data_IF_948723039082
#
_entry.id   IF_948723039082
#
_cell.length_a   1.000
_cell.length_b   1.000
_cell.length_c   1.000
_cell.angle_alpha   90.00
_cell.angle_beta   90.00
_cell.angle_gamma   90.00
#
_symmetry.space_group_name_H-M   'P 1'
#
loop_
_entity.id
_entity.type
_entity.pdbx_description
1 polymer ?
#
# COMPACT_ATOMS: atom_id res chain seq x y z
N UNK A 1 -2.16 23.54 -16.60
CA UNK A 1 -2.08 22.30 -17.38
C UNK A 1 -1.11 22.75 -18.32
N UNK A 2 0.32 22.53 -18.18
CA UNK A 2 1.02 22.97 -19.19
C UNK A 2 1.07 22.25 -20.32
N UNK A 3 1.20 22.17 -21.49
CA UNK A 3 0.82 21.24 -22.76
C UNK A 3 1.83 21.01 -23.29
N UNK A 4 1.86 19.78 -23.95
CA UNK A 4 3.42 18.76 -24.47
C UNK A 4 4.44 19.66 -25.32
N UNK A 5 3.83 20.62 -25.55
CA UNK A 5 5.02 21.64 -26.77
C UNK A 5 6.09 22.71 -25.93
N UNK A 6 4.96 22.81 -24.96
CA UNK A 6 5.88 23.86 -23.53
C UNK A 6 7.14 23.51 -22.69
N UNK A 7 7.03 22.33 -22.36
CA UNK A 7 7.31 21.15 -21.80
C UNK A 7 8.93 21.66 -22.22
N UNK A 8 9.32 21.27 -23.34
CA UNK A 8 10.49 21.62 -24.06
C UNK A 8 11.10 22.89 -23.68
N UNK A 9 10.52 23.97 -24.22
CA UNK A 9 11.22 25.30 -24.05
C UNK A 9 11.47 25.65 -22.64
N UNK A 10 10.10 24.95 -21.40
CA UNK A 10 10.66 25.37 -20.18
C UNK A 10 12.23 24.25 -19.66
N UNK A 11 12.27 23.63 -20.34
CA UNK A 11 13.04 22.19 -19.84
C UNK A 11 14.98 23.10 -20.28
N UNK A 12 14.57 23.70 -21.87
CA UNK A 12 15.54 24.67 -22.51
C UNK A 12 15.84 25.69 -21.49
N UNK A 13 15.00 26.38 -20.94
CA UNK A 13 15.07 27.97 -20.29
C UNK A 13 15.41 27.26 -19.12
N UNK A 14 15.42 26.21 -18.30
CA UNK A 14 15.83 25.78 -16.91
C UNK A 14 17.28 25.26 -17.09
N UNK A 15 17.25 24.49 -18.24
CA UNK A 15 19.20 24.53 -18.59
C UNK A 15 19.94 25.26 -18.64
N UNK A 16 19.42 26.88 -19.47
CA UNK A 16 20.15 27.63 -20.18
C UNK A 16 20.18 28.89 -18.93
N UNK A 17 18.85 29.70 -18.63
CA UNK A 17 18.77 30.33 -17.74
C UNK A 17 18.82 29.85 -16.00
N UNK A 18 20.08 30.63 -15.50
CA UNK A 18 19.77 30.39 -13.66
C UNK A 18 18.61 30.88 -12.66
N UNK A 19 18.37 32.08 -13.56
CA UNK A 19 17.52 33.10 -12.99
C UNK A 19 16.17 32.63 -12.92
N UNK A 20 15.67 32.02 -14.05
CA UNK A 20 14.74 30.91 -14.02
C UNK A 20 14.77 29.72 -13.43
N UNK A 21 15.83 28.90 -13.52
CA UNK A 21 15.69 27.60 -13.31
C UNK A 21 15.86 27.67 -11.61
N UNK A 22 16.89 28.61 -10.82
CA UNK A 22 16.44 29.03 -9.33
C UNK A 22 14.96 29.64 -9.03
N UNK A 23 14.28 30.19 -9.66
CA UNK A 23 12.79 30.83 -9.51
C UNK A 23 11.70 29.50 -9.38
N UNK A 24 11.70 28.66 -10.47
CA UNK A 24 11.11 27.84 -10.76
C UNK A 24 11.37 26.76 -9.89
N UNK A 25 12.59 26.22 -9.38
CA UNK A 25 13.02 25.49 -8.32
C UNK A 25 12.58 26.01 -6.85
N UNK A 26 12.85 27.07 -6.63
CA UNK A 26 11.86 27.46 -5.04
C UNK A 26 10.78 27.32 -4.96
N UNK A 27 9.97 27.72 -6.45
CA UNK A 27 8.21 27.47 -6.52
C UNK A 27 7.70 25.99 -6.40
N UNK A 28 8.37 25.01 -6.70
CA UNK A 28 7.88 23.50 -7.34
C UNK A 28 9.02 22.84 -6.83
N UNK A 29 8.81 21.87 -5.66
CA UNK A 29 9.80 20.62 -5.41
C UNK A 29 9.81 19.22 -6.64
N UNK A 30 8.74 19.30 -7.17
CA UNK A 30 9.16 18.55 -8.53
C UNK A 30 10.39 18.94 -9.53
N UNK A 31 10.18 20.46 -9.61
CA UNK A 31 12.07 20.98 -10.73
C UNK A 31 12.96 20.93 -9.53
N UNK A 32 12.47 20.99 -8.53
CA UNK A 32 13.87 21.28 -6.92
C UNK A 32 14.65 19.48 -7.63
N UNK A 33 13.71 18.67 -7.30
CA UNK A 33 14.15 17.32 -7.60
C UNK A 33 15.08 16.91 -8.46
N UNK A 34 14.25 17.30 -9.61
CA UNK A 34 14.74 17.16 -10.76
C UNK A 34 15.81 17.87 -11.16
N UNK A 35 16.02 18.93 -10.85
CA UNK A 35 17.11 20.05 -10.82
C UNK A 35 18.58 19.71 -10.40
N UNK A 36 18.07 19.02 -8.91
CA UNK A 36 19.43 19.35 -7.49
C UNK A 36 19.87 17.87 -7.32
N UNK A 37 18.60 17.32 -7.88
CA UNK A 37 18.62 15.86 -7.22
C UNK A 37 18.54 14.18 -8.53
N UNK A 38 18.70 15.21 -9.79
CA UNK A 38 19.27 14.67 -11.27
C UNK A 38 19.54 13.03 -10.97
N UNK A 39 20.95 13.03 -10.16
CA UNK A 39 21.69 11.78 -9.88
C UNK A 39 20.74 10.62 -9.11
N UNK A 40 19.19 10.69 -8.60
CA UNK A 40 18.97 10.46 -7.94
C UNK A 40 17.80 9.54 -8.87
N UNK A 41 17.29 10.26 -10.01
CA UNK A 41 16.38 10.20 -11.25
C UNK A 41 17.48 8.85 -12.01
N UNK A 42 17.08 7.69 -11.22
CA UNK A 42 17.48 6.50 -12.37
C UNK A 42 16.70 5.83 -13.26
N UNK A 43 15.15 6.21 -13.48
CA UNK A 43 13.88 5.76 -14.04
C UNK A 43 13.25 7.05 -14.50
N UNK A 44 12.26 6.87 -15.24
CA UNK A 44 11.37 8.01 -15.66
C UNK A 44 10.20 7.54 -14.19
N UNK A 45 9.88 9.21 -14.28
CA UNK A 45 9.24 9.57 -13.19
C UNK A 45 7.83 9.33 -13.42
N UNK A 46 6.95 8.67 -12.73
CA UNK A 46 5.64 7.96 -13.02
C UNK A 46 4.66 8.90 -11.63
N UNK A 47 3.21 8.72 -12.17
CA UNK A 47 2.86 9.47 -12.33
C UNK A 47 2.36 9.37 -10.53
N UNK A 48 2.49 8.22 -9.80
CA UNK A 48 2.35 7.94 -8.16
C UNK A 48 3.44 9.32 -7.39
N UNK A 49 4.57 9.27 -8.35
CA UNK A 49 5.37 10.36 -7.75
C UNK A 49 5.32 11.62 -8.14
N UNK A 50 4.90 12.40 -9.41
CA UNK A 50 3.93 13.25 -8.98
C UNK A 50 3.19 13.32 -7.91
N UNK A 51 1.95 12.31 -7.64
CA UNK A 51 1.53 13.41 -6.36
C UNK A 51 1.68 13.26 -5.30
N UNK A 52 3.45 12.58 -5.18
CA UNK A 52 3.80 12.75 -3.65
C UNK A 52 4.36 13.96 -3.71
N UNK A 53 5.18 14.85 -5.01
CA UNK A 53 5.33 16.20 -5.05
C UNK A 53 4.41 17.05 -4.98
N UNK A 54 3.02 16.98 -5.61
CA UNK A 54 1.83 17.82 -5.30
C UNK A 54 1.61 17.58 -3.96
N UNK A 55 1.64 16.78 -2.76
CA UNK A 55 1.31 16.42 -1.62
C UNK A 55 2.18 17.94 -0.99
N UNK A 56 3.22 17.59 -0.92
CA UNK A 56 4.85 18.55 -0.58
C UNK A 56 4.49 20.13 -1.17
N UNK A 57 3.95 20.34 -2.22
CA UNK A 57 3.45 21.87 -2.91
C UNK A 57 2.24 22.07 -2.24
N UNK A 58 1.47 21.46 -1.89
CA UNK A 58 0.00 21.80 -1.50
C UNK A 58 -0.47 21.90 0.30
N UNK A 59 -0.01 23.84 0.21
CA UNK A 59 -0.76 23.86 1.80
C UNK A 59 -1.41 23.63 2.40
N UNK A 60 -2.68 23.28 1.68
CA UNK A 60 -3.70 22.82 2.42
C UNK A 60 -3.62 21.55 3.12
N UNK A 61 -2.88 20.49 2.50
CA UNK A 61 -2.10 19.34 2.86
C UNK A 61 -1.87 19.05 4.19
N UNK A 62 -2.79 19.47 5.41
CA UNK A 62 -1.54 19.45 6.61
C UNK A 62 -1.22 18.12 7.17
N UNK A 63 -2.00 17.13 6.79
CA UNK A 63 -1.79 15.87 7.13
C UNK A 63 -1.70 14.82 5.73
N UNK A 64 -0.79 13.78 5.62
CA UNK A 64 -0.71 13.00 4.43
C UNK A 64 -0.12 11.64 5.12
N UNK A 65 -0.92 10.46 5.15
CA UNK A 65 -0.33 9.17 5.18
C UNK A 65 0.09 8.49 3.89
N UNK A 66 1.32 7.94 3.54
CA UNK A 66 1.78 7.69 2.21
C UNK A 66 2.61 6.33 2.47
N UNK A 67 1.72 5.24 2.29
CA UNK A 67 2.28 4.11 2.01
C UNK A 67 2.77 3.62 0.63
N UNK A 68 3.99 3.49 0.19
CA UNK A 68 4.47 2.91 -1.40
C UNK A 68 5.41 1.63 -0.96
N UNK A 69 5.08 0.73 -2.52
CA UNK A 69 5.91 0.06 -2.26
C UNK A 69 7.51 0.13 -2.02
N UNK A 70 8.48 -0.84 -1.48
CA UNK A 70 9.58 -1.06 -1.32
C UNK A 70 10.15 -0.41 -2.56
N UNK A 71 11.57 0.17 -2.31
CA UNK A 71 12.04 1.11 -3.70
C UNK A 71 11.73 1.86 -4.47
N UNK A 72 10.39 2.33 -3.64
CA UNK A 72 9.57 3.53 -4.71
C UNK A 72 9.99 4.81 -4.66
N UNK A 73 11.04 5.33 -3.93
CA UNK A 73 11.89 6.44 -3.77
C UNK A 73 11.10 7.12 -2.78
N UNK A 74 10.05 6.50 -2.42
CA UNK A 74 9.19 7.93 -1.37
C UNK A 74 10.10 8.24 -0.30
N UNK A 75 11.12 7.51 0.06
CA UNK A 75 11.96 8.33 0.93
C UNK A 75 13.00 9.70 0.35
N UNK A 76 13.27 8.95 -0.38
CA UNK A 76 14.28 9.97 -1.08
C UNK A 76 13.39 11.48 -1.52
N UNK A 77 12.47 11.48 -2.28
CA UNK A 77 11.22 12.59 -2.42
C UNK A 77 10.99 13.41 -0.43
N UNK A 78 10.19 12.74 -0.09
CA UNK A 78 9.67 12.70 1.08
C UNK A 78 10.51 13.35 2.46
N UNK A 79 11.60 12.08 2.62
CA UNK A 79 12.81 12.67 3.94
C UNK A 79 13.82 12.93 3.30
N UNK A 80 14.08 13.25 2.25
CA UNK A 80 15.76 13.84 1.86
C UNK A 80 15.80 15.12 1.04
N UNK A 81 14.91 14.82 -0.07
CA UNK A 81 14.33 16.31 -0.75
C UNK A 81 13.75 17.25 -0.59
N UNK A 82 12.69 16.56 0.09
CA UNK A 82 11.73 17.42 0.52
C UNK A 82 12.18 18.02 1.92
N UNK A 83 12.68 18.06 2.46
CA UNK A 83 13.34 18.91 4.17
C UNK A 83 14.20 19.79 3.52
N UNK A 84 14.81 19.76 2.95
CA UNK A 84 15.55 20.59 1.87
C UNK A 84 14.86 21.49 1.61
N UNK A 85 14.20 21.43 0.61
CA UNK A 85 13.16 22.34 -0.43
C UNK A 85 12.33 23.22 0.97
N UNK A 86 11.59 22.06 1.41
CA UNK A 86 11.04 23.13 2.42
C UNK A 86 11.38 23.93 3.22
N UNK A 87 12.88 24.16 3.40
CA UNK A 87 13.60 24.80 4.22
C UNK A 87 13.87 25.98 3.34
N UNK A 88 14.71 25.80 1.58
CA UNK A 88 15.34 27.18 0.90
C UNK A 88 14.47 27.76 -0.09
N UNK A 89 12.63 26.32 -0.51
CA UNK A 89 12.03 26.86 -1.35
C UNK A 89 10.97 27.90 -0.96
N UNK A 90 9.83 28.06 -1.25
CA UNK A 90 8.68 28.40 -1.74
C UNK A 90 8.20 28.74 0.01
N UNK A 91 8.23 27.18 0.59
CA UNK A 91 7.37 27.10 2.03
C UNK A 91 8.28 27.83 2.90
N UNK A 92 9.91 27.88 3.34
CA UNK A 92 10.50 28.37 4.31
C UNK A 92 10.35 28.13 5.53
N UNK A 93 10.22 26.83 5.51
CA UNK A 93 9.76 25.87 7.20
C UNK A 93 11.06 26.27 7.82
N UNK A 94 10.52 26.41 9.33
CA UNK A 94 11.99 27.11 9.83
C UNK A 94 12.25 26.09 11.08
N UNK A 95 11.53 25.10 11.28
CA UNK A 95 11.60 23.85 12.12
C UNK A 95 10.86 22.55 11.48
N UNK A 96 12.37 22.28 10.65
CA UNK A 96 11.96 20.76 10.42
C UNK A 96 12.16 19.16 11.51
N UNK A 97 11.49 18.75 11.93
CA UNK A 97 11.53 17.20 12.51
C UNK A 97 11.48 16.03 11.69
N UNK A 98 12.06 15.37 11.51
CA UNK A 98 12.34 14.06 10.96
C UNK A 98 12.75 13.00 12.04
N UNK A 99 11.62 12.00 11.99
CA UNK A 99 11.18 10.87 12.76
C UNK A 99 11.28 9.61 12.06
N UNK A 100 12.30 8.75 12.86
CA UNK A 100 12.08 6.99 12.42
C UNK A 100 12.18 6.34 14.00
N UNK A 101 12.09 5.09 13.21
CA UNK A 101 11.95 4.08 14.41
C UNK A 101 13.12 3.94 15.40
N UNK A 102 14.24 3.83 14.43
CA UNK A 102 15.80 4.18 15.28
C UNK A 102 16.54 5.49 15.36
N UNK A 103 17.12 5.30 16.21
CA UNK A 103 18.07 7.08 15.87
C UNK A 103 18.82 6.65 15.51
N UNK A 104 19.14 5.45 15.39
CA UNK A 104 20.50 5.35 13.85
C UNK A 104 19.90 5.72 12.37
N UNK A 105 18.50 5.22 12.29
CA UNK A 105 18.26 5.78 11.11
C UNK A 105 17.60 6.92 11.13
N UNK A 106 17.67 7.70 12.01
CA UNK A 106 17.49 8.93 11.95
C UNK A 106 18.23 9.78 11.74
N UNK A 107 19.49 9.41 12.15
CA UNK A 107 20.44 10.01 11.82
C UNK A 107 21.55 9.46 10.68
N UNK A 108 21.00 8.59 9.88
CA UNK A 108 21.34 8.44 8.47
C UNK A 108 20.35 9.37 7.78
N UNK A 109 19.21 9.31 8.20
CA UNK A 109 18.59 10.13 7.41
C UNK A 109 19.43 12.24 7.04
N UNK A 110 19.49 12.44 8.57
CA UNK A 110 20.33 13.68 8.66
C UNK A 110 21.27 13.94 8.05
N UNK A 111 22.41 12.47 8.01
CA UNK A 111 23.38 12.25 7.21
C UNK A 111 23.74 12.92 5.80
N UNK A 112 22.63 11.73 4.84
CA UNK A 112 22.26 12.69 3.94
C UNK A 112 21.89 13.61 3.23
N UNK A 113 20.33 13.94 4.28
CA UNK A 113 20.27 15.41 4.13
C UNK A 113 22.03 16.59 4.07
N UNK A 114 22.72 16.41 4.61
CA UNK A 114 23.85 16.86 4.65
C UNK A 114 25.10 16.98 4.07
N UNK A 115 25.47 15.81 3.49
CA UNK A 115 25.34 15.35 2.35
C UNK A 115 25.36 15.84 1.00
N UNK A 116 24.11 16.35 0.84
CA UNK A 116 23.58 17.04 -0.24
C UNK A 116 24.01 18.45 0.05
N UNK A 117 24.13 19.43 1.18
CA UNK A 117 24.27 20.53 1.23
C UNK A 117 25.73 20.25 1.79
N UNK A 118 26.69 19.50 1.58
CA UNK A 118 28.25 19.63 1.09
C UNK A 118 28.90 19.71 0.14
N UNK A 119 28.15 18.63 -0.60
CA UNK A 119 28.88 18.14 -2.01
C UNK A 119 27.99 18.17 -3.21
N UNK A 120 27.00 19.01 -3.04
CA UNK A 120 25.89 18.92 -4.60
C UNK A 120 25.89 20.00 -4.75
N UNK A 121 26.87 20.52 -5.79
CA UNK A 121 27.98 21.69 -6.56
C UNK A 121 26.67 22.48 -6.95
N UNK A 122 26.04 22.07 -7.94
CA UNK A 122 24.97 22.63 -8.77
C UNK A 122 23.51 23.26 -7.30
N UNK A 123 23.11 23.03 -6.67
CA UNK A 123 22.58 23.49 -5.80
C UNK A 123 23.37 24.56 -4.47
N UNK A 124 24.50 24.17 -4.06
CA UNK A 124 25.63 25.01 -3.42
C UNK A 124 26.02 26.56 -4.41
N UNK A 125 25.83 26.33 -5.34
CA UNK A 125 26.89 27.21 -6.33
C UNK A 125 24.88 28.56 -6.64
N UNK A 126 23.69 27.81 -6.21
CA UNK A 126 22.54 28.70 -6.37
C UNK A 126 22.24 29.08 -5.57
N UNK A 127 22.15 28.16 -3.92
CA UNK A 127 21.03 28.49 -3.15
C UNK A 127 22.03 28.59 -2.47
N UNK A 128 23.31 28.17 -2.07
CA UNK A 128 23.99 28.61 -1.26
C UNK A 128 24.55 29.90 -0.67
N UNK A 129 25.18 30.36 0.61
CA UNK A 129 26.34 29.10 0.96
C UNK A 129 25.49 28.62 1.99
N UNK A 130 25.88 27.33 2.70
CA UNK A 130 25.14 26.33 3.32
C UNK A 130 26.57 26.20 3.95
N UNK A 131 26.67 27.20 5.29
CA UNK A 131 27.89 27.36 6.23
C UNK A 131 27.24 26.59 7.72
N UNK A 132 28.25 25.75 8.05
CA UNK A 132 27.93 25.45 9.15
C UNK A 132 28.89 26.73 10.21
N UNK A 133 27.96 26.89 11.70
CA UNK A 133 28.75 28.00 12.26
C UNK A 133 28.71 27.17 13.66
N UNK A 134 29.57 27.45 14.67
CA UNK A 134 29.81 27.07 16.01
C UNK A 134 29.34 25.89 16.43
N UNK A 135 29.57 24.46 15.47
CA UNK A 135 29.55 23.05 15.46
C UNK A 135 27.67 22.70 15.41
N UNK A 136 27.07 23.71 14.99
CA UNK A 136 25.88 23.22 14.59
C UNK A 136 25.44 22.11 13.69
N UNK A 137 25.97 22.06 13.13
CA UNK A 137 26.01 20.71 12.44
C UNK A 137 26.17 19.24 13.34
N UNK A 138 25.28 19.05 14.39
CA UNK A 138 25.59 17.60 14.79
C UNK A 138 24.90 16.40 14.04
N UNK A 139 25.72 15.48 15.43
CA UNK A 139 25.14 14.18 14.35
C UNK A 139 23.13 14.05 15.03
N UNK A 140 22.97 15.35 15.65
CA UNK A 140 21.02 14.93 15.31
C UNK A 140 20.41 16.07 14.82
N UNK A 141 20.99 16.96 15.06
CA UNK A 141 20.68 18.79 14.35
C UNK A 141 21.60 19.00 13.27
N UNK A 142 20.78 19.88 12.15
CA UNK A 142 21.48 20.65 11.07
C UNK A 142 21.07 21.90 11.54
N UNK A 143 21.59 23.06 11.17
CA UNK A 143 21.06 24.44 11.82
C UNK A 143 21.75 25.24 10.22
N UNK A 144 20.84 26.12 9.48
CA UNK A 144 21.13 27.00 8.30
C UNK A 144 20.83 28.02 8.60
N UNK A 145 22.24 29.04 9.19
CA UNK A 145 21.61 30.12 9.36
C UNK A 145 21.21 31.32 8.37
N UNK A 146 21.78 31.07 7.36
CA UNK A 146 21.38 31.68 6.06
C UNK A 146 19.54 31.66 6.26
N UNK A 147 18.87 31.11 6.54
CA UNK A 147 17.70 30.41 6.39
C UNK A 147 16.80 30.83 7.67
N UNK A 148 17.57 30.89 8.81
CA UNK A 148 16.96 31.00 10.34
C UNK A 148 16.49 29.76 10.32
N UNK A 149 16.82 28.17 9.88
CA UNK A 149 16.00 27.10 9.85
C UNK A 149 16.39 26.18 10.43
N UNK A 150 16.55 25.00 11.77
CA UNK A 150 16.77 23.87 11.98
C UNK A 150 16.30 22.80 11.59
N UNK A 151 16.69 21.99 10.69
CA UNK A 151 16.47 20.47 10.70
C UNK A 151 17.10 19.14 12.05
N UNK A 152 15.96 18.64 13.12
CA UNK A 152 16.54 17.46 13.60
C UNK A 152 15.85 16.76 13.14
N UNK A 153 16.79 15.09 13.37
CA UNK A 153 16.20 13.97 13.90
C UNK A 153 16.03 13.04 14.89
N UNK A 154 15.08 12.97 14.99
CA UNK A 154 14.49 11.90 16.48
C UNK A 154 14.35 10.50 16.17
N UNK A 155 13.89 9.93 17.32
CA UNK A 155 13.55 8.25 17.38
C UNK A 155 12.11 8.38 17.56
N UNK A 156 11.18 7.35 17.78
CA UNK A 156 10.17 6.95 18.37
C UNK A 156 10.25 6.81 19.50
N UNK A 157 11.19 5.79 19.96
CA UNK A 157 11.60 5.76 21.16
C UNK A 157 12.05 7.20 22.44
N UNK A 158 12.12 8.39 21.52
CA UNK A 158 12.75 9.00 22.33
C UNK A 158 11.34 10.13 22.14
N UNK A 159 11.23 11.07 23.78
CA UNK A 159 10.53 11.93 23.89
C UNK A 159 11.30 13.35 23.20
N UNK A 160 9.81 13.61 22.73
CA UNK A 160 9.82 14.71 21.48
C UNK A 160 9.61 15.89 22.22
N UNK A 161 9.14 16.19 23.54
CA UNK A 161 8.01 16.70 23.94
C UNK A 161 9.09 18.56 24.07
N UNK A 162 8.39 19.26 23.61
CA UNK A 162 8.48 20.67 23.78
C UNK A 162 9.89 21.02 23.43
N UNK A 163 10.55 20.45 21.92
CA UNK A 163 11.43 20.53 21.17
C UNK A 163 10.78 21.65 20.48
N UNK A 164 11.97 23.12 20.36
CA UNK A 164 11.91 24.40 19.84
C UNK A 164 13.07 24.63 18.76
N UNK A 165 13.10 25.41 17.79
CA UNK A 165 13.99 26.54 17.69
C UNK A 165 13.77 28.11 17.87
N UNK A 166 14.39 28.28 18.74
CA UNK A 166 13.73 29.77 19.10
C UNK A 166 12.83 30.04 19.21
N UNK A 167 11.81 31.08 18.93
CA UNK A 167 10.39 30.86 19.10
C UNK A 167 9.60 29.73 18.34
N UNK A 168 10.27 28.95 17.34
CA UNK A 168 9.49 28.79 16.31
C UNK A 168 9.47 26.49 16.81
N UNK A 169 8.38 26.11 16.87
CA UNK A 169 7.69 24.93 17.41
C UNK A 169 7.54 24.31 15.64
N UNK A 170 8.12 22.56 15.85
CA UNK A 170 8.70 22.06 14.42
C UNK A 170 7.15 22.35 13.61
N UNK A 171 7.50 23.25 12.14
CA UNK A 171 6.58 23.29 11.10
C UNK A 171 6.17 22.94 9.86
N UNK A 172 7.39 21.32 9.93
CA UNK A 172 7.28 20.65 9.26
C UNK A 172 7.53 19.24 9.75
N UNK A 173 6.85 18.32 10.29
CA UNK A 173 7.23 16.87 10.77
C UNK A 173 6.96 16.08 9.80
N UNK A 174 8.27 14.87 9.98
CA UNK A 174 8.00 13.82 8.69
C UNK A 174 8.46 12.30 9.28
N UNK A 175 7.73 11.98 9.29
CA UNK A 175 7.54 10.53 10.19
C UNK A 175 7.95 9.01 9.04
N UNK A 176 9.10 8.33 8.94
CA UNK A 176 9.76 7.97 7.83
C UNK A 176 9.84 6.65 8.50
N UNK A 177 9.03 5.48 8.28
CA UNK A 177 9.45 3.63 9.10
C UNK A 177 9.66 4.31 10.49
N UNK A 178 8.63 4.70 11.46
CA UNK A 178 8.47 4.73 13.09
C UNK A 178 7.75 3.34 13.04
N UNK A 179 7.34 2.29 12.98
CA UNK A 179 6.86 1.36 13.02
C UNK A 179 7.96 -0.01 12.36
N UNK A 180 8.39 -1.12 13.16
CA UNK A 180 9.21 -2.27 12.30
C UNK A 180 8.31 -3.30 13.05
N UNK A 181 8.58 -4.37 12.16
CA UNK A 181 7.60 -5.76 12.66
C UNK A 181 7.78 -5.86 14.37
N UNK A 182 8.68 -6.06 14.89
CA UNK A 182 8.99 -6.10 16.44
C UNK A 182 7.88 -5.11 17.26
N UNK A 183 7.62 -4.25 17.00
CA UNK A 183 6.54 -3.06 17.48
C UNK A 183 5.39 -3.51 17.35
N UNK A 184 5.10 -4.09 15.96
CA UNK A 184 3.31 -4.33 15.68
C UNK A 184 2.90 -5.35 16.07
N UNK A 185 3.97 -6.39 16.36
CA UNK A 185 3.72 -8.03 16.92
C UNK A 185 3.04 -8.28 17.93
N UNK A 186 2.41 -7.32 18.96
CA UNK A 186 1.90 -7.60 19.75
C UNK A 186 1.13 -6.51 20.06
N UNK A 187 -0.57 -6.16 20.09
CA UNK A 187 -1.76 -5.32 20.72
C UNK A 187 -0.80 -4.11 21.37
N UNK A 188 -0.07 -4.57 22.47
CA UNK A 188 0.71 -3.95 23.37
C UNK A 188 1.61 -2.81 22.68
N UNK A 189 2.56 -2.86 21.54
CA UNK A 189 3.14 -2.34 20.85
C UNK A 189 2.72 -1.14 19.54
N UNK A 190 1.87 -1.94 19.70
CA UNK A 190 0.62 -1.23 18.56
C UNK A 190 -0.25 0.15 19.18
N UNK A 191 -0.66 -0.24 20.90
CA UNK A 191 -0.99 0.58 21.35
C UNK A 191 -0.02 1.79 21.48
N UNK A 192 1.10 1.77 21.95
CA UNK A 192 1.96 1.98 22.35
C UNK A 192 2.83 2.97 21.83
N UNK A 193 2.60 2.57 20.15
CA UNK A 193 3.01 3.19 18.88
C UNK A 193 1.95 4.07 18.90
N UNK A 194 0.95 4.12 18.81
CA UNK A 194 -0.45 5.25 18.53
C UNK A 194 -0.60 5.85 20.08
N UNK A 195 -0.68 5.59 21.06
CA UNK A 195 -0.45 6.62 21.68
C UNK A 195 0.48 7.20 22.11
N UNK A 196 1.84 7.04 21.64
CA UNK A 196 2.91 8.21 21.63
C UNK A 196 2.42 9.41 20.38
N UNK A 197 2.12 8.77 19.08
CA UNK A 197 1.63 9.28 17.64
C UNK A 197 0.91 10.33 18.15
N UNK A 198 0.00 9.68 18.42
CA UNK A 198 -1.56 10.48 18.97
C UNK A 198 -1.07 11.97 20.08
N UNK A 199 -0.18 11.11 21.37
CA UNK A 199 0.46 12.36 22.57
C UNK A 199 1.23 13.28 22.24
N UNK A 200 2.19 12.60 21.54
CA UNK A 200 3.82 13.71 21.12
C UNK A 200 3.99 14.20 19.89
N UNK A 201 3.37 13.35 18.52
CA UNK A 201 4.16 13.72 17.11
C UNK A 201 2.76 14.82 16.89
N UNK A 202 1.69 14.38 17.39
CA UNK A 202 0.09 15.14 16.39
C UNK A 202 0.45 16.79 17.13
N UNK A 203 0.44 16.82 18.48
CA UNK A 203 0.22 18.26 19.47
C UNK A 203 1.50 18.89 19.40
N UNK A 204 2.82 18.36 18.48
CA UNK A 204 4.07 18.62 18.63
C UNK A 204 4.15 20.37 17.95
N UNK A 205 3.77 20.95 16.77
CA UNK A 205 3.52 21.86 16.28
C UNK A 205 2.41 22.73 16.72
N UNK A 206 2.38 23.81 15.49
CA UNK A 206 1.11 24.09 15.80
C UNK A 206 0.16 24.35 14.49
N UNK A 207 -0.71 25.11 14.39
CA UNK A 207 -1.96 24.73 13.45
C UNK A 207 -1.52 24.70 12.34
N UNK A 208 -0.55 25.15 11.63
CA UNK A 208 0.05 25.39 10.47
C UNK A 208 1.10 24.38 10.06
N UNK A 209 1.01 23.75 10.82
CA UNK A 209 2.20 22.63 10.86
C UNK A 209 1.82 21.77 10.18
N UNK A 210 2.87 20.80 8.69
CA UNK A 210 2.58 19.66 7.88
C UNK A 210 3.06 18.33 8.69
N UNK A 211 2.48 17.58 8.48
CA UNK A 211 2.79 16.34 8.99
C UNK A 211 3.03 14.94 8.37
N UNK A 212 3.67 14.35 7.63
CA UNK A 212 3.79 13.81 6.59
C UNK A 212 4.45 12.17 7.23
N UNK A 213 3.47 11.13 7.37
CA UNK A 213 3.74 10.36 7.43
C UNK A 213 4.06 8.76 6.32
N UNK A 214 5.11 8.68 6.29
CA UNK A 214 6.00 7.35 5.32
C UNK A 214 5.98 6.46 5.30
N UNK A 215 5.99 5.03 5.06
CA UNK A 215 5.94 4.01 5.83
C UNK A 215 5.40 2.68 4.55
N UNK A 216 5.62 1.65 5.52
CA UNK A 216 5.29 0.16 4.43
C UNK A 216 3.99 -0.11 5.87
N UNK A 217 2.95 -1.01 5.23
CA UNK A 217 2.21 -1.83 5.70
C UNK A 217 2.87 -3.39 6.32
N UNK A 218 2.81 -2.86 7.95
CA UNK A 218 3.70 -4.11 8.15
C UNK A 218 2.20 -4.86 9.06
N UNK A 219 1.48 -4.59 9.52
CA UNK A 219 0.05 -5.38 10.57
C UNK A 219 -1.13 -4.60 10.05
N UNK A 220 -2.64 -5.59 10.07
CA UNK A 220 -4.17 -4.51 10.05
C UNK A 220 -4.15 -3.42 10.70
N UNK A 221 -3.86 -3.66 12.09
CA UNK A 221 -3.97 -2.76 13.14
C UNK A 221 -2.93 -1.89 13.46
N UNK A 222 -1.87 -1.73 12.67
CA UNK A 222 -0.63 -0.85 12.45
C UNK A 222 -0.64 0.73 12.93
N UNK A 223 0.10 1.43 13.05
CA UNK A 223 -0.09 3.16 13.32
C UNK A 223 -0.75 3.56 11.73
N UNK A 224 0.05 3.09 10.61
CA UNK A 224 -0.68 3.68 9.34
C UNK A 224 -1.61 3.19 8.78
N UNK A 225 -2.70 1.94 9.39
CA UNK A 225 -4.20 1.40 9.02
C UNK A 225 -4.63 2.25 10.16
N UNK A 226 -4.40 2.34 11.32
CA UNK A 226 -5.06 3.38 12.17
C UNK A 226 -5.33 4.50 12.05
N UNK A 227 -4.31 5.11 11.57
CA UNK A 227 -4.60 6.59 11.00
C UNK A 227 -5.46 6.49 9.51
N UNK A 228 -5.19 5.70 8.74
CA UNK A 228 -6.41 5.08 7.03
C UNK A 228 -7.80 4.88 7.80
N UNK A 229 -8.12 4.52 9.34
CA UNK A 229 -9.34 4.22 9.56
C UNK A 229 -10.05 5.58 9.84
N UNK A 230 -8.98 6.46 10.84
CA UNK A 230 -9.25 7.75 11.29
C UNK A 230 -10.09 8.88 10.35
N UNK A 231 -9.00 8.71 9.05
CA UNK A 231 -9.13 9.78 7.93
C UNK A 231 -10.26 9.42 6.75
N UNK A 232 -10.59 7.98 6.82
CA UNK A 232 -12.16 7.26 6.20
C UNK A 232 -13.13 7.40 7.11
N UNK A 233 -13.01 7.55 8.33
CA UNK A 233 -14.16 7.69 9.26
C UNK A 233 -14.51 8.84 9.62
N UNK A 234 -13.65 9.88 8.88
CA UNK A 234 -13.77 12.07 9.47
C UNK A 234 -13.44 11.77 10.51
N UNK A 235 -12.69 10.85 11.79
CA UNK A 235 -12.38 11.44 12.65
C UNK A 235 -11.28 12.36 12.82
N UNK A 236 -10.33 12.18 12.01
CA UNK A 236 -9.08 12.59 11.75
C UNK A 236 -9.17 13.85 10.23
N UNK A 237 -8.05 14.92 10.40
CA UNK A 237 -8.09 15.54 9.14
C UNK A 237 -6.95 14.84 8.65
N UNK A 238 -6.99 14.70 7.40
CA UNK A 238 -5.45 14.35 6.68
C UNK A 238 -6.38 13.34 5.37
N UNK A 239 -4.46 12.93 4.68
CA UNK A 239 -5.11 12.13 3.51
C UNK A 239 -4.27 11.18 3.08
N UNK A 240 -5.05 9.83 2.94
CA UNK A 240 -4.08 8.79 3.10
C UNK A 240 -4.20 8.26 1.56
N UNK A 241 -2.64 7.90 1.13
CA UNK A 241 -2.44 7.26 -0.08
C UNK A 241 -1.79 6.09 -0.11
N UNK A 242 -2.22 4.99 -0.88
CA UNK A 242 -1.47 3.73 -0.90
C UNK A 242 -0.97 3.44 -2.91
N UNK A 243 0.35 3.60 -2.59
CA UNK A 243 0.77 2.61 -4.37
C UNK A 243 1.56 1.49 -3.89
N UNK A 244 0.63 0.66 -4.43
CA UNK A 244 1.29 -0.73 -4.68
C UNK A 244 1.99 -0.82 -5.78
N UNK A 245 3.17 -1.91 -5.97
CA UNK A 245 3.45 -1.72 -7.22
C UNK A 245 2.44 -2.29 -8.78
N UNK A 246 2.11 -3.00 -8.30
CA UNK A 246 0.91 -3.22 -9.32
C UNK A 246 -0.38 -3.15 -8.40
N UNK A 247 -1.51 -2.46 -9.45
CA UNK A 247 -2.76 -1.95 -8.71
C UNK A 247 -3.50 -3.59 -8.77
N UNK A 248 -5.08 -3.05 -8.17
CA UNK A 248 -6.15 -4.07 -8.45
C UNK A 248 -6.47 -4.28 -9.79
N UNK A 249 -6.32 -3.46 -10.94
CA UNK A 249 -6.55 -3.17 -12.29
C UNK A 249 -5.22 -4.26 -12.98
N UNK A 250 -4.53 -4.53 -12.44
CA UNK A 250 -2.97 -4.94 -12.71
C UNK A 250 -2.14 -4.22 -13.77
N UNK A 251 -2.43 -2.70 -13.06
CA UNK A 251 -1.17 -1.71 -14.00
C UNK A 251 -0.22 -1.86 -13.23
N UNK A 252 1.11 -1.90 -13.29
CA UNK A 252 2.59 -1.23 -12.94
C UNK A 252 2.30 0.33 -13.04
N UNK A 253 2.73 0.25 -11.01
CA UNK A 253 2.45 2.06 -11.44
C UNK A 253 3.79 2.77 -11.62
N UNK A 254 4.93 1.85 -11.58
CA UNK A 254 6.05 2.69 -11.97
C UNK A 254 6.80 1.81 -13.32
N UNK A 255 6.00 1.54 -14.34
CA UNK A 255 6.25 1.33 -15.46
C UNK A 255 7.87 1.90 -16.34
N UNK A 256 8.83 2.91 -15.57
CA UNK A 256 9.95 3.41 -16.34
C UNK A 256 10.49 2.14 -15.43
N UNK A 257 10.29 1.96 -14.41
CA UNK A 257 11.75 1.02 -13.48
C UNK A 257 10.82 -0.74 -13.95
N UNK A 258 10.03 -0.67 -13.84
CA UNK A 258 9.46 -2.19 -14.01
C UNK A 258 8.50 -2.30 -15.67
N UNK A 259 8.86 -1.91 -16.75
CA UNK A 259 8.51 -1.62 -17.71
C UNK A 259 7.17 -3.16 -18.16
N UNK A 260 7.48 -4.22 -17.60
CA UNK A 260 6.85 -5.67 -17.82
C UNK A 260 6.03 -6.50 -16.83
N UNK A 261 5.18 -7.32 -16.50
CA UNK A 261 4.91 -8.15 -15.83
C UNK A 261 5.93 -9.01 -15.25
N UNK A 262 6.39 -9.57 -16.51
CA UNK A 262 7.68 -10.41 -16.44
C UNK A 262 9.02 -9.79 -15.40
N UNK A 263 9.41 -8.48 -15.55
CA UNK A 263 10.13 -8.27 -15.05
C UNK A 263 9.43 -7.72 -13.39
N UNK A 264 8.60 -7.94 -12.73
CA UNK A 264 8.04 -7.88 -11.60
C UNK A 264 8.19 -8.72 -11.14
N UNK A 265 7.61 -10.27 -12.30
CA UNK A 265 7.48 -11.26 -11.66
C UNK A 265 9.28 -11.80 -11.69
N UNK A 266 10.23 -11.19 -12.12
CA UNK A 266 11.52 -11.86 -11.98
C UNK A 266 12.13 -11.03 -10.69
N UNK A 267 11.74 -9.56 -9.63
CA UNK A 267 11.40 -8.95 -8.56
C UNK A 267 11.15 -9.84 -7.90
N UNK A 268 10.18 -10.31 -7.92
CA UNK A 268 9.42 -11.50 -6.75
C UNK A 268 9.98 -12.78 -6.39
N UNK A 269 10.79 -13.17 -7.20
CA UNK A 269 11.30 -14.31 -8.00
C UNK A 269 12.63 -14.35 -6.94
N UNK A 270 13.12 -13.00 -7.14
CA UNK A 270 14.46 -12.56 -6.16
C UNK A 270 13.96 -11.99 -4.55
N UNK A 271 12.85 -12.02 -4.30
CA UNK A 271 12.40 -11.48 -2.88
C UNK A 271 11.94 -13.23 -2.45
N UNK A 272 11.88 -14.07 -3.05
CA UNK A 272 11.61 -15.57 -2.56
C UNK A 272 10.95 -15.60 -1.63
N UNK A 273 10.40 -14.76 -0.89
CA UNK A 273 9.29 -14.95 0.58
C UNK A 273 7.97 -13.98 0.31
N UNK A 274 6.87 -14.74 0.02
CA UNK A 274 5.43 -14.56 -0.50
C UNK A 274 4.98 -13.37 0.75
N UNK A 275 5.27 -13.60 2.21
CA UNK A 275 5.02 -12.98 2.70
C UNK A 275 5.22 -11.57 2.94
N UNK A 276 6.81 -11.58 2.69
CA UNK A 276 7.59 -10.34 2.30
C UNK A 276 7.12 -9.47 1.12
N UNK A 277 6.90 -10.48 0.02
CA UNK A 277 6.36 -9.54 -1.40
C UNK A 277 5.01 -8.75 -1.05
N UNK A 278 4.29 -9.78 -0.69
CA UNK A 278 2.61 -8.91 -0.75
C UNK A 278 3.14 -7.80 0.49
N UNK A 279 3.47 -7.50 1.44
CA UNK A 279 3.74 -6.93 2.33
C UNK A 279 4.43 -5.29 1.63
N UNK A 280 5.30 -5.82 1.35
CA UNK A 280 6.10 -4.71 0.84
C UNK A 280 6.47 -4.07 -0.63
N UNK A 281 5.60 -4.72 -1.24
CA UNK A 281 5.61 -4.60 -2.47
C UNK A 281 3.87 -4.57 -3.32
N UNK A 282 3.48 -5.57 -2.92
CA UNK A 282 1.60 -5.74 -2.85
C UNK A 282 0.97 -4.39 -1.78
N UNK A 283 1.32 -4.40 -1.03
CA UNK A 283 0.77 -3.48 -0.04
C UNK A 283 -0.42 -4.32 0.85
N UNK A 284 -0.22 -5.58 0.70
CA UNK A 284 -1.10 -6.14 1.45
C UNK A 284 -0.43 -7.13 2.22
N UNK A 285 -1.54 -6.84 3.51
CA UNK A 285 -1.42 -7.59 4.82
C UNK A 285 -1.71 -9.04 4.96
N UNK A 286 -0.52 -9.89 5.40
CA UNK A 286 -0.84 -11.33 5.54
C UNK A 286 -0.40 -10.90 7.04
N UNK A 287 -1.65 -12.05 7.96
CA UNK A 287 -1.18 -11.78 9.13
C UNK A 287 -0.40 -12.86 9.61
N UNK A 288 0.51 -12.81 10.81
CA UNK A 288 1.32 -13.58 11.17
C UNK A 288 0.91 -15.12 11.63
N UNK A 289 -0.11 -14.33 12.74
CA UNK A 289 -0.46 -15.68 13.89
C UNK A 289 -1.47 -16.87 13.34
N UNK A 290 -1.30 -17.59 12.10
CA UNK A 290 -1.93 -19.07 11.93
C UNK A 290 -3.40 -18.40 11.12
N UNK A 291 -3.72 -17.55 11.47
CA UNK A 291 -5.53 -17.37 11.30
C UNK A 291 -5.10 -16.12 9.98
N UNK A 292 -6.24 -16.50 9.06
CA UNK A 292 -5.53 -16.18 7.71
C UNK A 292 -7.26 -15.00 7.55
N UNK A 293 -8.48 -15.49 8.39
CA UNK A 293 -9.68 -14.67 8.77
C UNK A 293 -10.20 -14.69 9.91
N UNK A 294 -10.40 -13.34 9.98
CA UNK A 294 -10.69 -13.03 11.74
C UNK A 294 -12.40 -13.17 11.68
N UNK A 295 -13.09 -13.59 12.58
CA UNK A 295 -14.63 -13.64 12.91
C UNK A 295 -15.45 -11.94 12.75
N UNK A 296 -14.74 -11.10 13.33
CA UNK A 296 -15.39 -9.97 13.04
C UNK A 296 -15.13 -9.23 11.88
N UNK A 297 -14.14 -9.57 11.13
CA UNK A 297 -14.40 -9.37 9.49
C UNK A 297 -15.77 -9.62 8.76
N UNK A 298 -16.10 -10.63 9.10
CA UNK A 298 -17.41 -11.02 8.23
C UNK A 298 -18.51 -10.43 8.46
N UNK A 299 -18.95 -9.53 7.47
CA UNK A 299 -20.34 -9.36 7.20
C UNK A 299 -21.24 -9.69 6.74
N UNK A 300 -22.40 -9.51 7.19
CA UNK A 300 -23.44 -10.38 6.76
C UNK A 300 -24.28 -9.71 5.58
N UNK A 301 -25.63 -10.50 5.35
CA UNK A 301 -26.68 -9.51 4.65
C UNK A 301 -27.72 -10.67 4.30
N UNK A 302 -29.03 -10.18 4.72
CA UNK A 302 -30.11 -10.77 4.39
C UNK A 302 -30.69 -11.01 3.60
N UNK A 303 -30.64 -9.70 2.44
CA UNK A 303 -30.96 -9.95 1.17
C UNK A 303 -30.60 -9.58 -0.20
N UNK A 304 -30.45 -10.24 -1.07
CA UNK A 304 -29.54 -9.84 -2.63
C UNK A 304 -29.97 -8.32 -2.81
N UNK A 305 -28.88 -7.36 -3.23
CA UNK A 305 -29.59 -6.39 -4.08
C UNK A 305 -30.50 -6.55 -4.86
N UNK A 306 -31.58 -5.90 -5.48
CA UNK A 306 -32.87 -5.95 -6.08
C UNK A 306 -32.60 -6.00 -7.66
N UNK A 307 -31.43 -5.20 -8.31
CA UNK A 307 -30.71 -5.34 -9.18
C UNK A 307 -30.40 -6.30 -9.77
N UNK A 308 -30.15 -6.78 -11.06
CA UNK A 308 -29.45 -7.67 -11.61
C UNK A 308 -28.12 -7.76 -11.33
N UNK A 309 -26.93 -9.02 -10.65
CA UNK A 309 -25.60 -8.92 -10.82
C UNK A 309 -25.31 -8.74 -12.22
N UNK A 310 -24.35 -8.66 -11.85
CA UNK A 310 -23.06 -8.71 -13.49
C UNK A 310 -22.60 -9.64 -14.03
N UNK A 311 -22.67 -10.76 -12.97
CA UNK A 311 -22.71 -11.85 -13.56
C UNK A 311 -22.48 -12.68 -12.03
N UNK A 312 -22.71 -14.08 -11.98
CA UNK A 312 -22.33 -14.97 -10.90
C UNK A 312 -21.43 -15.60 -11.28
N UNK A 313 -20.52 -15.75 -10.31
CA UNK A 313 -19.04 -16.81 -10.00
C UNK A 313 -19.21 -17.40 -9.11
N UNK A 314 -18.63 -19.15 -9.87
CA UNK A 314 -18.45 -20.10 -8.86
C UNK A 314 -16.99 -20.34 -9.04
N UNK A 315 -16.57 -20.26 -8.11
CA UNK A 315 -14.92 -21.42 -7.59
C UNK A 315 -15.08 -22.91 -7.32
N UNK A 316 -14.13 -23.60 -7.84
CA UNK A 316 -14.67 -25.30 -7.89
C UNK A 316 -13.23 -26.02 -7.22
N UNK A 317 -12.90 -26.61 -6.63
CA UNK A 317 -12.45 -27.19 -6.14
C UNK A 317 -12.29 -28.94 -6.05
N UNK A 318 -11.58 -29.58 -7.58
CA UNK A 318 -12.41 -30.91 -7.48
C UNK A 318 -11.77 -31.83 -6.55
N UNK A 319 -12.16 -32.57 -5.86
CA UNK A 319 -11.64 -33.21 -5.36
C UNK A 319 -10.39 -34.93 -6.67
N UNK A 320 -9.45 -34.90 -6.09
CA UNK A 320 -8.48 -35.69 -6.94
C UNK A 320 -8.73 -37.32 -7.21
N UNK A 321 -9.21 -37.50 -7.89
CA UNK A 321 -9.01 -39.06 -8.68
C UNK A 321 -7.78 -39.79 -8.48
N UNK A 322 -7.46 -40.91 -7.69
CA UNK A 322 -6.73 -41.97 -7.89
C UNK A 322 -6.34 -42.55 -6.34
N UNK A 323 -6.12 -42.05 -5.19
CA UNK A 323 -5.62 -43.11 -4.20
C UNK A 323 -6.37 -42.55 -2.89
N UNK A 324 -6.75 -41.74 -2.50
CA UNK A 324 -7.72 -41.21 -1.46
C UNK A 324 -9.47 -41.01 -1.48
N UNK A 325 -10.10 -41.95 -1.22
CA UNK A 325 -11.50 -42.32 -0.98
C UNK A 325 -11.88 -41.15 -0.13
N UNK A 326 -11.20 -40.29 0.53
CA UNK A 326 -11.31 -39.36 1.35
C UNK A 326 -11.65 -37.62 1.14
N UNK A 327 -11.48 -37.09 -0.45
CA UNK A 327 -11.52 -36.28 -0.78
C UNK A 327 -12.84 -35.64 -0.65
N UNK A 328 -12.62 -34.16 -0.59
CA UNK A 328 -14.05 -33.40 -0.91
C UNK A 328 -14.00 -32.46 -2.28
N UNK A 329 -15.19 -32.40 -2.82
CA UNK A 329 -15.37 -31.35 -4.02
C UNK A 329 -16.05 -30.22 -3.23
N UNK A 330 -15.40 -28.82 -3.24
CA UNK A 330 -16.29 -27.95 -2.76
C UNK A 330 -16.42 -27.17 -4.14
N UNK A 331 -17.61 -26.30 -3.92
CA UNK A 331 -18.06 -25.46 -5.09
C UNK A 331 -18.45 -24.03 -4.18
N UNK A 332 -18.07 -22.84 -4.44
CA UNK A 332 -18.73 -21.54 -3.48
C UNK A 332 -19.07 -20.99 -5.09
N UNK A 333 -19.98 -20.29 -4.85
CA UNK A 333 -21.16 -19.05 -5.37
C UNK A 333 -20.84 -17.88 -4.73
N UNK A 334 -20.97 -17.14 -6.07
CA UNK A 334 -21.13 -15.16 -5.20
C UNK A 334 -21.51 -14.76 -6.50
N UNK A 335 -22.89 -14.06 -6.51
CA UNK A 335 -23.34 -12.48 -7.23
C UNK A 335 -22.06 -11.48 -6.78
N UNK A 336 -21.79 -11.15 -8.16
CA UNK A 336 -20.66 -9.91 -8.65
C UNK A 336 -21.74 -8.61 -9.01
N UNK A 337 -22.18 -7.44 -7.84
CA UNK A 337 -22.46 -6.38 -8.34
C UNK A 337 -21.46 -4.86 -8.33
N UNK A 338 -21.64 -3.96 -9.00
CA UNK A 338 -20.54 -2.74 -9.17
C UNK A 338 -19.66 -2.88 -10.20
N UNK A 339 -19.03 -1.71 -9.79
CA UNK A 339 -17.81 -1.59 -11.06
C UNK A 339 -16.41 -1.33 -9.86
N UNK A 340 -15.51 -1.58 -10.35
CA UNK A 340 -14.32 -0.63 -9.99
C UNK A 340 -14.23 -0.59 -8.14
N UNK A 341 -13.74 0.68 -7.71
CA UNK A 341 -14.02 0.39 -6.60
C UNK A 341 -15.20 0.22 -5.34
N UNK A 342 -16.43 0.18 -6.44
CA UNK A 342 -17.69 -0.48 -5.78
C UNK A 342 -18.05 -1.74 -5.89
N UNK A 343 -17.62 -2.18 -6.65
CA UNK A 343 -17.24 -3.85 -6.89
C UNK A 343 -17.70 -4.48 -5.58
N UNK A 344 -18.95 -5.58 -5.02
CA UNK A 344 -19.05 -6.25 -4.30
C UNK A 344 -19.47 -7.81 -4.45
N UNK A 345 -19.24 -8.81 -4.03
CA UNK A 345 -19.34 -9.78 -4.15
C UNK A 345 -20.37 -10.24 -3.08
N UNK A 346 -21.34 -10.93 -3.11
CA UNK A 346 -22.39 -11.75 -2.28
C UNK A 346 -22.34 -13.30 -2.15
N UNK A 347 -21.83 -13.81 -1.24
CA UNK A 347 -21.23 -15.15 -1.49
C UNK A 347 -23.11 -15.81 -1.24
N UNK A 348 -23.37 -17.08 -2.04
CA UNK A 348 -25.02 -17.00 -2.17
C UNK A 348 -24.67 -18.46 -1.03
N UNK A 349 -26.18 -18.93 -0.25
CA UNK A 349 -26.38 -19.42 0.49
C UNK A 349 -26.25 -21.44 0.10
N UNK A 350 -25.53 -21.74 1.40
CA UNK A 350 -25.52 -23.62 0.83
C UNK A 350 -24.23 -24.16 -0.23
N UNK A 351 -23.30 -23.41 0.24
CA UNK A 351 -22.28 -23.89 -0.42
C UNK A 351 -21.89 -25.51 -0.94
N UNK A 352 -21.25 -25.66 -1.31
CA UNK A 352 -21.34 -27.43 -2.12
C UNK A 352 -19.89 -27.66 -1.13
N UNK A 353 -19.78 -28.96 -0.33
CA UNK A 353 -18.71 -29.48 0.48
C UNK A 353 -19.22 -30.83 0.46
N UNK A 354 -19.06 -31.83 -0.31
CA UNK A 354 -19.40 -33.33 -0.73
C UNK A 354 -18.10 -33.97 -1.22
N UNK A 355 -18.37 -35.16 -0.68
CA UNK A 355 -17.79 -36.31 -1.73
C UNK A 355 -18.71 -36.91 -2.71
N UNK A 356 -18.13 -36.64 -3.97
CA UNK A 356 -18.83 -37.06 -5.32
C UNK A 356 -17.63 -38.06 -5.90
N UNK A 357 -18.06 -38.81 -6.48
CA UNK A 357 -17.47 -39.66 -7.49
C UNK A 357 -17.49 -38.35 -9.02
N UNK A 358 -16.62 -38.72 -9.82
CA UNK A 358 -16.27 -38.20 -11.05
C UNK A 358 -17.56 -37.78 -12.07
N UNK A 359 -18.97 -38.74 -12.01
CA UNK A 359 -19.89 -38.40 -13.14
C UNK A 359 -20.85 -37.53 -12.49
N UNK A 360 -21.00 -37.50 -10.60
CA UNK A 360 -21.37 -37.07 -10.13
C UNK A 360 -21.38 -35.61 -9.51
N UNK A 361 -20.21 -35.75 -9.76
CA UNK A 361 -19.49 -34.19 -9.63
C UNK A 361 -19.86 -33.36 -10.85
N UNK A 362 -19.68 -33.77 -12.22
CA UNK A 362 -20.28 -32.80 -13.60
C UNK A 362 -21.75 -32.87 -13.40
N UNK A 363 -22.60 -34.01 -13.15
CA UNK A 363 -24.02 -33.89 -13.11
C UNK A 363 -24.13 -32.75 -12.00
N UNK A 364 -23.59 -32.42 -10.88
CA UNK A 364 -23.80 -31.82 -9.89
C UNK A 364 -23.48 -30.14 -10.25
N UNK A 365 -22.64 -29.71 -11.24
CA UNK A 365 -22.07 -28.68 -11.83
C UNK A 365 -23.18 -28.21 -12.38
N UNK A 366 -23.57 -29.28 -13.49
CA UNK A 366 -24.03 -28.38 -14.61
C UNK A 366 -25.87 -28.18 -13.92
N UNK A 367 -26.10 -28.94 -13.09
CA UNK A 367 -27.08 -28.62 -12.48
C UNK A 367 -27.52 -27.04 -11.63
N UNK A 368 -26.32 -26.88 -10.92
CA UNK A 368 -25.77 -25.56 -10.43
C UNK A 368 -25.36 -24.66 -10.92
N UNK A 369 -24.72 -24.57 -12.13
CA UNK A 369 -24.16 -23.76 -13.51
C UNK A 369 -25.81 -23.26 -13.64
N UNK A 370 -26.90 -24.43 -14.30
CA UNK A 370 -28.16 -24.19 -14.84
C UNK A 370 -29.09 -22.83 -13.99
N UNK A 371 -28.93 -23.77 -12.35
CA UNK A 371 -29.62 -22.99 -11.66
C UNK A 371 -29.16 -21.67 -11.24
N UNK A 372 -27.88 -21.08 -11.69
CA UNK A 372 -27.40 -20.16 -11.43
C UNK A 372 -27.04 -19.12 -12.33
N UNK A 373 -27.91 -19.47 -14.05
CA UNK A 373 -27.69 -18.85 -14.72
C UNK A 373 -29.40 -18.53 -15.02
N UNK A 374 -29.94 -18.72 -13.77
CA UNK A 374 -31.55 -18.16 -13.72
C UNK A 374 -31.03 -16.69 -12.63
N UNK A 375 -30.39 -16.45 -11.82
CA UNK A 375 -30.44 -15.13 -11.07
C UNK A 375 -29.09 -14.49 -12.37
N UNK A 376 -27.99 -14.87 -13.01
CA UNK A 376 -27.22 -14.47 -14.08
C UNK A 376 -26.55 -14.68 -14.53
N UNK A 377 -25.70 -14.63 -15.49
CA UNK A 377 -24.56 -14.89 -16.34
C UNK A 377 -23.84 -15.63 -15.57
N UNK A 378 -23.53 -17.04 -15.42
CA UNK A 378 -22.58 -17.80 -14.61
C UNK A 378 -21.37 -18.18 -15.03
N UNK A 379 -20.27 -17.54 -14.63
CA UNK A 379 -19.05 -18.65 -15.08
C UNK A 379 -18.14 -19.35 -13.51
N UNK A 380 -17.83 -20.32 -14.41
CA UNK A 380 -16.98 -21.47 -13.49
C UNK A 380 -15.52 -21.13 -13.60
N UNK A 381 -14.94 -21.36 -12.45
CA UNK A 381 -13.64 -21.11 -12.47
C UNK A 381 -13.25 -22.46 -11.52
N UNK A 382 -12.20 -23.45 -12.28
CA UNK A 382 -12.17 -24.35 -12.14
C UNK A 382 -10.24 -24.75 -11.88
N UNK A 383 -10.14 -25.15 -10.40
CA UNK A 383 -8.25 -25.06 -10.21
C UNK A 383 -7.85 -25.88 -11.63
N UNK A 384 -6.83 -25.19 -11.94
CA UNK A 384 -5.77 -26.24 -12.91
C UNK A 384 -4.97 -26.64 -12.97
N UNK A 385 -5.08 -28.03 -12.43
CA UNK A 385 -3.88 -28.42 -12.10
C UNK A 385 -4.50 -29.91 -12.39
N UNK A 386 -3.32 -30.33 -13.49
CA UNK A 386 -3.09 -32.04 -14.06
C UNK A 386 -4.32 -32.35 -14.76
N UNK A 387 -5.23 -33.14 -14.07
CA UNK A 387 -6.10 -33.77 -14.47
C UNK A 387 -7.41 -32.95 -14.85
N UNK A 388 -7.64 -31.96 -14.19
CA UNK A 388 -8.70 -31.37 -14.14
C UNK A 388 -8.75 -30.17 -15.30
N UNK A 389 -8.00 -30.33 -16.54
CA UNK A 389 -7.78 -30.13 -17.79
C UNK A 389 -9.17 -30.35 -18.34
N UNK A 390 -9.22 -31.68 -18.03
CA UNK A 390 -9.83 -32.37 -19.45
C UNK A 390 -11.63 -32.15 -18.08
N UNK A 391 -11.64 -31.54 -17.22
CA UNK A 391 -13.49 -31.60 -16.61
C UNK A 391 -13.57 -30.43 -17.06
N UNK A 392 -12.37 -29.37 -17.43
CA UNK A 392 -12.60 -28.38 -17.78
C UNK A 392 -13.46 -28.32 -19.28
N UNK A 393 -12.44 -29.25 -20.09
CA UNK A 393 -12.98 -29.44 -21.75
C UNK A 393 -14.09 -29.85 -22.16
N UNK A 394 -14.42 -30.86 -21.09
CA UNK A 394 -15.97 -31.49 -20.78
C UNK A 394 -16.75 -30.78 -20.73
N UNK A 395 -17.02 -29.79 -19.43
CA UNK A 395 -17.99 -29.17 -19.39
C UNK A 395 -18.35 -27.82 -20.82
N UNK A 396 -17.20 -27.53 -20.99
CA UNK A 396 -17.00 -26.15 -21.90
C UNK A 396 -17.85 -27.51 -23.45
N UNK A 397 -17.93 -28.26 -23.62
CA UNK A 397 -18.55 -29.76 -24.89
C UNK A 397 -20.02 -29.40 -24.61
N UNK A 398 -20.18 -29.00 -23.01
CA UNK A 398 -21.84 -28.86 -22.76
C UNK A 398 -22.52 -27.57 -22.62
N UNK A 399 -21.50 -26.52 -22.64
CA UNK A 399 -21.94 -25.31 -23.04
C UNK A 399 -21.93 -24.51 -21.74
N UNK A 400 -20.84 -25.56 -21.09
CA UNK A 400 -20.93 -24.44 -19.74
C UNK A 400 -19.63 -23.38 -20.01
N UNK A 401 -19.93 -22.17 -19.35
CA UNK A 401 -18.61 -21.16 -19.09
C UNK A 401 -17.50 -21.43 -17.92
N UNK A 402 -16.60 -22.31 -18.29
CA UNK A 402 -15.41 -22.57 -17.45
C UNK A 402 -14.21 -22.11 -17.74
N UNK A 403 -13.42 -21.98 -17.30
CA UNK A 403 -12.28 -21.38 -17.10
C UNK A 403 -11.25 -21.91 -16.06
N UNK A 404 -10.07 -22.11 -16.32
CA UNK A 404 -8.63 -22.46 -15.75
C UNK A 404 -8.40 -21.52 -14.30
N UNK A 405 -8.55 -21.55 -13.53
CA UNK A 405 -7.81 -21.13 -12.36
C UNK A 405 -6.32 -21.71 -12.14
N UNK A 406 -5.28 -20.95 -12.88
CA UNK A 406 -4.28 -21.16 -11.98
C UNK A 406 -3.46 -20.68 -10.67
N UNK A 407 -3.29 -22.53 -10.05
CA UNK A 407 -2.47 -21.54 -8.86
C UNK A 407 -1.30 -20.61 -8.30
N UNK A 408 -0.63 -20.27 -9.22
CA UNK A 408 0.33 -19.74 -10.25
C UNK A 408 1.79 -20.75 -8.55
N UNK A 409 1.73 -21.44 -8.61
CA UNK A 409 3.31 -22.11 -7.57
C UNK A 409 2.41 -21.27 -5.74
N UNK A 410 1.26 -20.75 -5.65
CA UNK A 410 0.69 -20.04 -4.59
C UNK A 410 0.13 -21.45 -3.73
N UNK A 411 0.68 -21.35 -2.06
CA UNK A 411 -0.11 -22.39 -1.28
C UNK A 411 -1.29 -21.75 -0.78
N UNK A 412 -2.07 -22.60 -0.22
CA UNK A 412 -3.92 -22.76 -0.40
C UNK A 412 -3.96 -21.12 1.05
N UNK A 413 -3.15 -20.71 1.99
CA UNK A 413 -2.95 -20.28 2.66
C UNK A 413 -2.58 -18.73 1.92
N UNK A 414 -1.69 -18.70 1.20
CA UNK A 414 -1.44 -17.59 0.48
C UNK A 414 -2.53 -16.84 -0.31
N UNK A 415 -3.16 -17.82 -0.87
CA UNK A 415 -4.48 -17.75 -1.81
C UNK A 415 -5.22 -16.92 -0.80
N UNK A 416 -5.45 -17.96 -0.01
CA UNK A 416 -6.72 -17.32 1.22
C UNK A 416 -6.27 -15.78 1.62
N UNK A 417 -4.93 -15.25 2.10
CA UNK A 417 -4.91 -14.05 2.54
C UNK A 417 -5.03 -12.88 1.67
N UNK A 418 -5.10 -13.34 0.82
CA UNK A 418 -5.21 -12.09 -0.74
C UNK A 418 -6.59 -11.74 -0.76
N UNK A 419 -7.36 -12.79 -0.17
CA UNK A 419 -8.68 -12.35 -0.26
C UNK A 419 -9.33 -11.89 0.70
N UNK A 420 -8.19 -11.91 2.03
CA UNK A 420 -8.61 -11.46 3.69
C UNK A 420 -8.98 -9.82 3.46
N UNK A 421 -8.08 -8.91 2.68
CA UNK A 421 -8.82 -7.47 2.46
C UNK A 421 -10.17 -7.61 1.64
N UNK A 422 -10.68 -8.27 0.95
CA UNK A 422 -11.81 -7.97 0.09
C UNK A 422 -13.22 -8.47 1.69
N UNK A 423 -12.45 -8.93 2.17
CA UNK A 423 -13.63 -9.73 3.58
C UNK A 423 -13.12 -8.80 4.58
N UNK A 424 -12.07 -8.18 4.99
CA UNK A 424 -12.33 -6.94 5.95
C UNK A 424 -12.90 -5.56 5.30
N UNK A 425 -12.42 -5.49 4.47
CA UNK A 425 -13.26 -3.86 3.51
C UNK A 425 -15.02 -4.31 3.39
N UNK A 426 -15.48 -5.54 3.57
CA UNK A 426 -16.48 -5.70 3.11
C UNK A 426 -16.87 -5.52 1.51
N UNK A 427 -16.06 -6.41 0.82
CA UNK A 427 -15.98 -6.46 -0.55
C UNK A 427 -16.65 -8.00 -0.96
N UNK A 428 -16.65 -8.52 0.30
CA UNK A 428 -16.97 -10.13 0.02
C UNK A 428 -18.14 -10.18 1.27
N UNK A 429 -19.52 -10.11 1.26
CA UNK A 429 -20.57 -10.24 2.02
C UNK A 429 -20.85 -12.18 2.28
N UNK A 430 -21.43 -12.44 3.22
CA UNK A 430 -21.66 -13.41 3.77
C UNK A 430 -23.32 -13.72 3.34
N UNK A 431 -23.97 -14.77 3.66
CA UNK A 431 -25.80 -14.77 3.93
C UNK A 431 -25.35 -14.71 5.28
N UNK A 432 -26.74 -14.17 6.14
CA UNK A 432 -27.17 -14.31 7.28
C UNK A 432 -27.17 -15.66 7.49
N UNK A 433 -27.72 -16.46 6.91
CA UNK A 433 -27.77 -18.14 7.06
C UNK A 433 -27.10 -18.60 6.01
N UNK A 434 -27.11 -19.74 6.28
CA UNK A 434 -26.61 -21.37 5.10
C UNK A 434 -25.30 -20.80 4.53
N UNK A 435 -24.48 -20.54 5.22
CA UNK A 435 -22.83 -20.52 5.27
C UNK A 435 -22.26 -20.74 6.10
N UNK A 436 -22.58 -20.92 7.45
CA UNK A 436 -22.20 -21.54 8.86
C UNK A 436 -20.93 -22.23 8.57
N UNK A 437 -20.85 -23.23 7.66
CA UNK A 437 -19.36 -24.65 7.88
C UNK A 437 -18.67 -23.80 6.50
N UNK A 438 -18.72 -22.97 5.67
CA UNK A 438 -18.35 -22.20 5.25
C UNK A 438 -17.02 -20.99 5.85
N UNK A 439 -17.26 -20.25 6.95
CA UNK A 439 -17.51 -19.27 7.63
C UNK A 439 -16.65 -20.02 8.80
N UNK A 440 -16.68 -20.65 9.17
CA UNK A 440 -16.10 -22.04 10.52
C UNK A 440 -15.06 -22.29 9.66
N UNK A 441 -14.77 -23.06 8.38
CA UNK A 441 -13.75 -23.10 7.95
C UNK A 441 -12.59 -21.85 7.38
N UNK A 442 -13.40 -21.00 6.94
CA UNK A 442 -12.37 -19.53 6.82
C UNK A 442 -12.10 -19.04 8.05
N UNK A 443 -12.43 -19.05 9.02
CA UNK A 443 -12.10 -18.56 10.27
C UNK A 443 -11.36 -19.25 11.05
N UNK A 444 -11.50 -20.41 10.66
CA UNK A 444 -10.54 -21.67 11.44
C UNK A 444 -9.24 -21.92 11.07
N UNK A 445 -9.02 -21.68 9.54
CA UNK A 445 -7.92 -21.55 8.24
C UNK A 445 -6.81 -21.31 9.36
N UNK A 446 -5.55 -22.46 9.11
CA UNK A 446 -4.37 -21.76 9.79
C UNK A 446 -4.40 -22.35 11.77
N UNK A 447 -5.89 -22.39 12.35
CA UNK A 447 -5.74 -22.62 13.37
C UNK A 447 -5.49 -24.66 14.23
N UNK A 448 -5.80 -25.34 13.04
CA UNK A 448 -6.12 -26.76 13.14
C UNK A 448 -4.65 -27.25 12.62
N UNK A 449 -4.17 -28.33 13.29
CA UNK A 449 -2.99 -29.17 12.80
C UNK A 449 -3.20 -29.85 11.21
N UNK A 450 -4.85 -30.12 10.95
CA UNK A 450 -4.51 -30.75 9.59
C UNK A 450 -6.05 -29.54 8.78
N UNK A 451 -5.22 -29.29 7.77
CA UNK A 451 -5.95 -27.99 7.14
C UNK A 451 -5.76 -29.01 5.43
#
# INVERSE_FOLDING_TARGET
MILPKDQGKILEQIASDRNVRVTLTRESHYWFFHTYFADYVKYPTADFHRELFKITEDDSVKKAVIVAFRGSAKSTIMTMSYPIWAVIGRPQKKFVLIISQTQSQARLHLANIKREYDSNTLLRKEMGPFEEKNGEWGSSSLVLPKFGARITVASAEQSIRGIRHGANRPDLVICDDVEDLSSVKSREGRDKTHGWFSSEVLPIGDRDTKIIIVGNLLHEDSLLMRLRAGIEKGAMDGIYKAYPLVDYDGNILWPGKFPTLEEVEEEHKKIGNENAWQREFMLNIIPDDGQVIFPEWIQYYDKLPPERPNCVVTGIDLAILEKDIHDYTAMVSGCVYGMGKNQRIYILPNPINERMDFNTTMARIDDLNTSLGRIGFSKLYIEDVGYQVASIQMLRTLGVIAEGAKPHGRDKRSRLALTSNLICSGKILFPSQGAELLIQQLTGFGKEKHD
#
